data_IF_627453977762
#
_entry.id   IF_627453977762
#
_cell.length_a   1.000
_cell.length_b   1.000
_cell.length_c   1.000
_cell.angle_alpha   90.00
_cell.angle_beta   90.00
_cell.angle_gamma   90.00
#
_symmetry.space_group_name_H-M   'P 1'
#
loop_
_entity.id
_entity.type
_entity.pdbx_description
1 polymer ?
#
# COMPACT_ATOMS: atom_id res chain seq x y z
N UNK A 1 2.20 -2.70 13.54
CA UNK A 1 1.09 -2.12 12.56
C UNK A 1 1.10 -1.02 12.23
N UNK A 2 1.20 0.03 13.59
CA UNK A 2 1.27 1.17 12.47
C UNK A 2 1.95 2.02 12.32
N UNK A 3 3.31 1.79 12.52
CA UNK A 3 4.16 2.26 11.89
C UNK A 3 4.04 1.72 9.96
N UNK A 4 3.47 0.66 9.27
CA UNK A 4 3.19 0.14 8.17
C UNK A 4 2.18 0.63 7.60
N UNK A 5 1.32 1.31 8.19
CA UNK A 5 0.09 1.91 7.92
C UNK A 5 0.41 3.17 7.61
N UNK A 6 1.54 3.72 8.37
CA UNK A 6 1.99 5.36 8.10
C UNK A 6 2.91 5.17 7.02
N UNK A 7 3.78 4.26 7.07
CA UNK A 7 4.74 4.11 5.39
C UNK A 7 3.92 4.48 4.25
N UNK A 8 2.64 3.45 4.25
CA UNK A 8 1.83 3.42 3.31
C UNK A 8 0.81 4.51 3.13
N UNK A 9 0.95 5.48 4.00
CA UNK A 9 -0.08 6.71 4.14
C UNK A 9 0.49 7.69 3.18
N UNK A 10 1.97 7.83 3.65
CA UNK A 10 3.30 8.73 3.62
C UNK A 10 3.23 8.13 1.61
N UNK A 11 3.32 7.25 1.50
CA UNK A 11 3.94 6.44 0.08
C UNK A 11 2.41 6.90 -1.33
N UNK A 12 0.92 6.70 -0.29
CA UNK A 12 0.15 7.24 -0.84
C UNK A 12 -0.44 8.66 -1.54
N UNK A 13 0.21 9.58 -0.57
CA UNK A 13 0.14 10.96 -0.07
C UNK A 13 0.88 11.02 -1.48
N UNK A 14 2.37 10.54 -1.28
CA UNK A 14 2.98 10.91 -2.35
C UNK A 14 2.52 10.68 -3.75
N UNK A 15 2.43 9.69 -4.12
CA UNK A 15 1.48 8.67 -5.37
C UNK A 15 0.51 10.17 -5.81
N UNK A 16 -0.63 10.39 -5.08
CA UNK A 16 -1.57 11.26 -5.27
C UNK A 16 -1.07 12.73 -5.77
N UNK A 17 -0.34 13.28 -4.79
CA UNK A 17 0.57 14.50 -5.58
C UNK A 17 1.05 14.14 -7.15
N UNK A 18 1.34 12.85 -7.33
CA UNK A 18 2.09 13.02 -8.78
C UNK A 18 0.66 12.69 -9.63
N UNK A 19 -0.67 12.56 -9.39
CA UNK A 19 -1.77 12.65 -10.22
C UNK A 19 -1.76 14.09 -11.26
N UNK A 20 -1.87 13.97 -12.45
CA UNK A 20 -2.37 15.15 -13.26
C UNK A 20 -3.69 14.59 -13.65
N UNK A 21 -4.49 14.21 -13.00
CA UNK A 21 -6.04 13.94 -13.64
C UNK A 21 -7.22 13.73 -12.07
N UNK A 22 -8.06 14.22 -12.46
CA UNK A 22 -9.11 14.01 -11.07
C UNK A 22 -9.42 12.21 -10.93
N UNK A 23 -8.97 11.52 -9.59
CA UNK A 23 -9.44 10.29 -9.78
C UNK A 23 -8.66 10.04 -8.15
N UNK A 24 -8.78 8.74 -7.84
CA UNK A 24 -8.17 8.14 -6.47
C UNK A 24 -7.10 7.21 -6.94
N UNK A 25 -6.13 7.03 -5.78
CA UNK A 25 -4.85 5.61 -5.66
C UNK A 25 -5.73 4.82 -4.50
N UNK A 26 -5.58 3.90 -4.85
CA UNK A 26 -5.50 2.97 -3.70
C UNK A 26 -4.37 1.85 -3.27
N UNK A 27 -3.16 1.87 -2.68
CA UNK A 27 -2.14 1.33 -2.40
C UNK A 27 -2.33 0.21 -0.98
N UNK A 28 -2.57 -1.00 -1.86
CA UNK A 28 -2.69 -2.02 -0.58
C UNK A 28 -1.62 -3.53 -0.47
N UNK A 29 -1.54 -3.73 0.63
CA UNK A 29 -0.46 -4.53 0.93
C UNK A 29 -2.03 -5.98 0.98
N UNK A 30 -1.51 -7.08 0.66
CA UNK A 30 -2.26 -8.30 0.94
C UNK A 30 -1.08 -9.78 1.15
N UNK A 31 -1.25 -10.53 2.00
CA UNK A 31 -0.55 -11.70 2.14
C UNK A 31 -1.04 -12.69 3.56
N UNK A 32 -0.03 -13.44 3.72
CA UNK A 32 -0.72 -14.80 4.42
C UNK A 32 -0.24 -14.66 5.71
N UNK A 33 0.46 -13.56 6.13
CA UNK A 33 0.97 -13.81 7.79
C UNK A 33 0.18 -12.69 8.64
N UNK A 34 0.89 -12.52 10.04
CA UNK A 34 -0.14 -12.25 10.86
C UNK A 34 -1.51 -10.65 10.45
N UNK A 35 -0.54 -10.22 9.15
CA UNK A 35 -1.07 -9.00 8.83
C UNK A 35 -1.66 -9.52 7.54
N UNK A 36 -2.97 -9.65 7.29
CA UNK A 36 -3.59 -10.02 6.33
C UNK A 36 -3.48 -9.23 5.19
N UNK A 37 -4.29 -7.58 5.89
CA UNK A 37 -4.44 -6.85 4.60
C UNK A 37 -3.58 -5.39 5.56
N UNK A 38 -3.21 -4.51 4.55
CA UNK A 38 -3.11 -3.10 4.73
C UNK A 38 -3.02 -2.10 3.79
N UNK A 39 -4.39 -1.52 3.87
CA UNK A 39 -4.81 -0.71 2.74
C UNK A 39 -5.14 1.40 3.04
N UNK A 40 -4.83 1.72 2.10
CA UNK A 40 -4.74 2.95 2.66
C UNK A 40 -5.23 3.37 0.65
N UNK A 41 -6.16 4.46 0.93
CA UNK A 41 -6.61 4.91 -0.27
C UNK A 41 -6.84 6.72 0.08
N UNK A 42 -5.90 6.98 -1.06
CA UNK A 42 -6.42 8.30 -1.02
C UNK A 42 -6.31 9.14 -2.74
N UNK A 43 -6.69 10.45 -2.60
CA UNK A 43 -7.58 11.22 -3.59
C UNK A 43 -6.93 12.38 -4.54
N UNK A 44 -7.43 12.92 -5.15
CA UNK A 44 -6.43 14.46 -5.91
C UNK A 44 -6.84 15.48 -4.97
N UNK A 45 -7.57 15.61 -3.79
CA UNK A 45 -7.79 16.01 -2.79
C UNK A 45 -7.29 16.01 -1.66
N UNK A 46 -6.04 15.20 -1.47
CA UNK A 46 -5.71 14.53 -0.15
C UNK A 46 -6.76 14.04 0.40
N UNK A 47 -7.50 13.91 0.15
CA UNK A 47 -8.48 12.89 1.67
C UNK A 47 -7.99 11.92 1.49
N UNK A 48 -7.40 11.14 2.66
CA UNK A 48 -6.70 10.09 3.03
C UNK A 48 -7.42 9.33 4.07
N UNK A 49 -7.81 7.87 3.77
CA UNK A 49 -7.98 7.01 4.87
C UNK A 49 -7.51 5.65 4.54
N UNK A 50 -7.18 5.17 5.41
CA UNK A 50 -7.23 3.70 5.63
C UNK A 50 -7.69 2.80 6.30
N UNK A 51 -7.65 1.40 6.33
CA UNK A 51 -7.57 -0.07 7.70
C UNK A 51 -6.53 -0.87 7.23
N UNK A 52 -5.72 -1.53 8.53
CA UNK A 52 -5.36 -3.39 8.48
C UNK A 52 -6.26 -3.93 9.13
N UNK A 53 -6.28 -5.27 8.83
CA UNK A 53 -6.92 -6.26 9.32
C UNK A 53 -5.53 -6.87 9.63
N UNK A 54 -5.55 -7.73 10.92
CA UNK A 54 -4.61 -8.68 11.20
C UNK A 54 -5.06 -9.02 12.67
N UNK A 55 -4.98 -10.54 13.18
CA UNK A 55 -5.07 -11.10 13.93
C UNK A 55 -3.80 -11.71 15.23
N UNK A 56 -3.68 -11.90 16.00
CA UNK A 56 -2.77 -12.31 17.03
C UNK A 56 -2.17 -11.12 17.10
N UNK A 57 -0.95 -11.45 18.04
CA UNK A 57 -0.43 -10.26 18.69
C UNK A 57 0.83 -10.60 17.62
N UNK A 58 1.53 -9.23 17.52
CA UNK A 58 2.80 -8.50 16.41
C UNK A 58 3.90 -8.02 17.18
N UNK A 59 4.85 -8.22 17.25
CA UNK A 59 5.97 -7.59 17.59
C UNK A 59 6.26 -6.43 17.40
N UNK A 60 6.92 -5.41 18.21
CA UNK A 60 6.91 -3.69 17.86
C UNK A 60 8.04 -3.47 17.02
N UNK A 61 8.94 -4.30 16.83
CA UNK A 61 9.82 -4.74 15.82
C UNK A 61 9.73 -5.77 14.85
N UNK A 62 8.49 -6.24 14.56
CA UNK A 62 8.24 -7.21 13.70
C UNK A 62 8.58 -6.22 12.55
N UNK A 63 9.55 -6.91 11.36
CA UNK A 63 9.61 -6.81 9.73
C UNK A 63 8.46 -6.80 8.71
N UNK A 64 8.64 -6.36 7.72
CA UNK A 64 7.66 -6.50 6.55
C UNK A 64 6.93 -7.98 6.17
N UNK A 65 8.02 -8.98 5.97
CA UNK A 65 8.51 -9.73 6.04
C UNK A 65 7.45 -11.01 7.25
N UNK A 66 7.62 -10.82 8.75
CA UNK A 66 7.25 -11.29 9.34
C UNK A 66 5.59 -10.98 9.85
N UNK A 67 5.39 -9.51 9.33
CA UNK A 67 4.17 -9.19 9.60
C UNK A 67 2.95 -9.81 8.20
N UNK A 68 3.83 -9.51 7.14
CA UNK A 68 2.29 -9.81 5.88
C UNK A 68 2.95 -11.04 5.38
N UNK A 69 3.86 -12.23 5.59
CA UNK A 69 4.55 -13.06 5.21
C UNK A 69 4.87 -13.07 3.47
N UNK A 70 4.22 -13.85 3.05
CA UNK A 70 3.89 -13.96 1.33
C UNK A 70 2.53 -13.23 0.64
N UNK A 71 3.18 -12.44 0.29
CA UNK A 71 1.96 -11.63 -0.17
C UNK A 71 2.84 -10.51 -1.73
N UNK A 72 1.54 -9.55 -2.11
CA UNK A 72 1.95 -8.68 -3.05
C UNK A 72 1.60 -7.31 -2.51
N UNK A 73 1.89 -6.57 -3.36
CA UNK A 73 1.53 -5.12 -3.04
C UNK A 73 0.71 -4.73 -4.46
N UNK A 74 -0.55 -4.23 -4.57
CA UNK A 74 -1.49 -3.87 -5.41
C UNK A 74 -1.62 -2.42 -5.31
N UNK A 75 -1.35 -1.40 -6.16
CA UNK A 75 -1.40 -0.32 -6.84
C UNK A 75 -2.78 -0.36 -7.61
N UNK A 76 -3.65 0.41 -7.27
CA UNK A 76 -5.22 0.85 -8.12
C UNK A 76 -5.04 1.90 -8.17
N UNK A 77 -4.88 2.57 -9.51
CA UNK A 77 -5.43 4.07 -9.75
C UNK A 77 -6.82 4.03 -10.42
N UNK A 78 -7.76 4.88 -9.82
CA UNK A 78 -8.94 5.10 -10.47
C UNK A 78 -9.11 6.23 -10.68
N UNK A 79 -9.25 6.44 -12.08
CA UNK A 79 -9.73 7.94 -12.62
C UNK A 79 -10.67 8.23 -13.01
N UNK A 80 -11.76 9.61 -12.41
CA UNK A 80 -12.95 10.35 -12.96
C UNK A 80 -13.40 9.95 -14.35
N UNK A 81 -12.63 10.08 -15.14
CA UNK A 81 -12.74 9.87 -16.34
C UNK A 81 -11.62 9.42 -17.12
N UNK A 82 -12.06 8.04 -17.54
CA UNK A 82 -10.97 6.99 -18.13
C UNK A 82 -11.14 5.53 -17.95
N UNK A 83 -10.17 4.76 -18.15
CA UNK A 83 -10.02 3.40 -17.55
C UNK A 83 -9.38 3.06 -16.06
N UNK A 84 -9.88 2.36 -15.85
CA UNK A 84 -9.06 1.84 -13.92
C UNK A 84 -7.37 1.19 -14.67
N UNK A 85 -6.77 1.26 -13.68
CA UNK A 85 -5.71 0.72 -13.86
C UNK A 85 -5.14 -0.02 -12.26
N UNK A 86 -4.72 -1.08 -13.01
CA UNK A 86 -4.01 -2.01 -11.61
C UNK A 86 -3.00 -2.89 -11.77
N UNK A 87 -1.35 -2.51 -11.15
CA UNK A 87 -0.54 -3.06 -10.86
C UNK A 87 -0.44 -3.95 -9.80
N UNK A 88 0.50 -5.04 -9.96
CA UNK A 88 0.58 -5.65 -8.80
C UNK A 88 1.86 -6.17 -8.92
N UNK A 89 2.98 -5.76 -7.62
CA UNK A 89 4.20 -6.48 -7.78
C UNK A 89 4.42 -7.89 -6.27
N UNK A 90 5.20 -8.48 -6.40
CA UNK A 90 5.22 -9.24 -5.06
C UNK A 90 6.14 -8.27 -4.16
N UNK A 91 6.18 -8.93 -2.55
CA UNK A 91 6.78 -8.49 -1.27
C UNK A 91 8.14 -9.16 -1.80
N UNK A 92 9.15 -8.18 -3.02
CA UNK A 92 10.82 -8.88 -2.25
C UNK A 92 10.93 -8.54 -2.00
N UNK A 93 10.97 -7.68 -2.17
CA UNK A 93 12.35 -6.10 -1.01
C UNK A 93 12.06 -6.95 0.33
N UNK A 94 12.98 -5.25 1.61
CA UNK A 94 13.37 -5.85 2.38
C UNK A 94 12.71 -5.00 3.55
N UNK A 95 11.79 -3.83 2.46
CA UNK A 95 11.15 -2.85 3.24
C UNK A 95 10.30 -2.58 2.66
N UNK A 96 9.14 -1.30 2.88
CA UNK A 96 7.85 -0.95 2.03
C UNK A 96 8.73 0.07 0.49
N UNK A 97 9.71 0.87 0.81
CA UNK A 97 10.41 1.60 -0.36
C UNK A 97 11.11 0.61 -1.49
N UNK A 98 11.96 -0.17 -0.60
CA UNK A 98 12.13 -1.41 -1.97
C UNK A 98 10.83 -1.76 -2.74
N UNK A 99 10.06 -2.77 -2.29
CA UNK A 99 8.75 -3.09 -2.91
C UNK A 99 8.64 -2.29 -3.57
N UNK A 100 7.98 -0.83 -3.12
CA UNK A 100 7.49 0.36 -4.24
C UNK A 100 8.46 0.72 -5.25
N UNK A 101 9.67 1.05 -5.35
CA UNK A 101 10.76 1.51 -5.77
C UNK A 101 11.05 -0.18 -6.76
N UNK A 102 10.44 -0.91 -6.41
CA UNK A 102 10.97 -2.01 -7.42
C UNK A 102 9.34 -2.41 -8.30
N UNK A 103 8.08 -1.70 -8.25
CA UNK A 103 7.36 -1.08 -8.86
C UNK A 103 7.25 -0.14 -9.70
N UNK A 104 8.17 0.88 -9.52
CA UNK A 104 8.35 1.76 -10.76
C UNK A 104 9.67 1.55 -11.26
N UNK A 105 10.62 1.29 -11.60
CA UNK A 105 11.55 0.30 -11.55
C UNK A 105 11.32 0.05 -13.32
#
# INVERSE_FOLDING_TARGET
>A
VQKLLGELLVSTTLLTATLKFEGSITIQLQGDGPVSLAVINGDHNQQVRGVARWEGDIADDASLHEMMGKGYLVITIEPKKGERYQGVVGLEGENLTEVLEGYFA
#
